data_IF_822106334963
#
_entry.id   IF_822106334963
#
_cell.length_a   1.000
_cell.length_b   1.000
_cell.length_c   1.000
_cell.angle_alpha   90.00
_cell.angle_beta   90.00
_cell.angle_gamma   90.00
#
_symmetry.space_group_name_H-M   'P 1'
#
loop_
_entity.id
_entity.type
_entity.pdbx_description
1 polymer ?
#
# COMPACT_ATOMS: atom_id res chain seq x y z
N UNK A 1 -1.27 11.29 7.80
CA UNK A 1 -2.14 11.34 8.97
C UNK A 1 -1.71 11.80 9.64
N UNK A 2 -2.03 13.00 10.41
CA UNK A 2 -1.56 13.92 11.05
C UNK A 2 -2.67 13.62 12.45
N UNK A 3 -2.04 13.40 13.52
CA UNK A 3 -2.56 13.37 15.31
C UNK A 3 -1.75 14.23 16.04
N UNK A 4 -1.80 15.01 17.04
CA UNK A 4 -3.41 16.07 17.19
C UNK A 4 -3.82 16.48 15.71
N UNK A 5 -4.29 16.31 14.68
CA UNK A 5 -4.53 17.38 13.67
C UNK A 5 -5.14 18.46 14.04
N UNK A 6 -5.80 18.33 15.03
CA UNK A 6 -6.35 20.24 15.13
C UNK A 6 -5.28 21.70 15.63
N UNK A 7 -4.11 21.14 15.98
CA UNK A 7 -2.76 21.88 16.20
C UNK A 7 -2.33 21.59 14.84
N UNK A 8 -2.49 21.29 13.73
CA UNK A 8 -1.57 21.24 12.63
C UNK A 8 -2.79 22.15 11.29
N UNK A 9 -2.49 23.20 11.88
CA UNK A 9 -3.18 24.47 10.60
C UNK A 9 -2.18 25.02 9.43
N UNK A 10 -2.88 25.34 8.26
CA UNK A 10 -1.65 25.87 7.66
C UNK A 10 -0.54 26.93 8.28
N UNK A 11 0.42 27.30 8.10
CA UNK A 11 1.64 27.81 8.63
C UNK A 11 2.43 27.19 9.60
N UNK A 12 1.69 26.38 9.96
CA UNK A 12 2.02 25.52 11.28
C UNK A 12 3.42 25.24 10.95
N UNK A 13 4.08 25.08 11.91
CA UNK A 13 5.96 24.59 11.81
C UNK A 13 6.31 23.62 12.73
N UNK A 14 6.58 22.19 12.74
CA UNK A 14 7.14 21.09 13.15
C UNK A 14 8.30 20.95 12.79
N UNK A 15 8.77 20.70 14.50
CA UNK A 15 10.82 20.28 14.20
C UNK A 15 10.56 18.26 14.74
N UNK A 16 11.43 17.83 13.95
CA UNK A 16 11.78 16.35 14.01
C UNK A 16 12.81 16.30 14.53
N UNK A 17 13.83 15.27 15.46
CA UNK A 17 15.25 14.96 15.50
C UNK A 17 16.07 15.89 15.56
N UNK A 18 15.72 16.42 17.16
CA UNK A 18 16.64 17.71 17.04
C UNK A 18 16.81 19.09 16.28
N UNK A 19 16.40 19.14 15.29
CA UNK A 19 16.48 20.12 13.99
C UNK A 19 16.81 19.21 12.65
N UNK A 20 17.01 17.85 12.46
CA UNK A 20 17.46 17.34 11.55
C UNK A 20 16.72 17.02 10.22
N UNK A 21 15.12 17.44 10.68
CA UNK A 21 14.22 17.45 10.01
C UNK A 21 13.20 18.72 10.43
N UNK A 22 12.75 19.87 9.54
CA UNK A 22 11.34 20.25 9.86
C UNK A 22 10.45 20.09 8.85
N UNK A 23 9.10 20.56 9.02
CA UNK A 23 7.99 20.33 8.26
C UNK A 23 7.03 21.57 8.35
N UNK A 24 6.80 22.76 7.52
CA UNK A 24 5.59 23.46 7.33
C UNK A 24 4.49 22.88 6.78
N UNK A 25 3.09 23.16 7.58
CA UNK A 25 1.50 22.58 6.96
C UNK A 25 1.80 23.57 6.25
N UNK A 26 1.34 23.10 4.58
CA UNK A 26 0.72 23.93 3.37
C UNK A 26 -0.28 24.26 3.08
N UNK A 27 -1.49 23.21 3.65
CA UNK A 27 -2.98 23.01 3.59
C UNK A 27 -3.50 21.65 4.20
N UNK A 28 -4.79 21.96 4.48
CA UNK A 28 -5.58 20.83 5.23
C UNK A 28 -6.85 20.46 4.06
N UNK A 29 -6.59 19.24 3.61
CA UNK A 29 -7.69 18.69 2.47
C UNK A 29 -8.59 18.40 3.35
N UNK A 30 -9.72 18.31 2.57
CA UNK A 30 -10.94 18.14 2.77
C UNK A 30 -11.36 16.83 3.64
N UNK A 31 -10.84 15.91 3.13
CA UNK A 31 -10.43 14.64 3.65
C UNK A 31 -9.60 14.58 5.42
N UNK A 32 -9.14 15.84 5.52
CA UNK A 32 -8.26 15.71 7.13
C UNK A 32 -6.64 15.39 6.51
N UNK A 33 -6.19 14.81 5.43
CA UNK A 33 -4.94 15.08 5.08
C UNK A 33 -4.20 16.78 4.99
N UNK A 34 -2.85 16.83 5.23
CA UNK A 34 -2.01 18.18 5.36
C UNK A 34 -1.09 17.83 4.40
N UNK A 35 -1.12 18.54 3.54
CA UNK A 35 -0.20 19.16 2.58
C UNK A 35 1.01 19.92 3.44
N UNK A 36 1.98 18.84 3.45
CA UNK A 36 3.35 19.08 4.40
C UNK A 36 4.46 19.87 3.04
N UNK A 37 5.50 20.69 3.53
CA UNK A 37 6.71 20.78 2.48
C UNK A 37 7.71 20.59 3.93
N UNK A 38 8.52 19.54 3.64
CA UNK A 38 10.12 19.22 4.10
C UNK A 38 11.28 20.31 4.38
N UNK A 39 11.60 20.59 5.12
CA UNK A 39 12.82 21.31 5.10
C UNK A 39 14.58 20.67 5.67
N UNK A 40 15.02 20.08 5.35
CA UNK A 40 16.60 19.21 5.34
C UNK A 40 17.49 19.56 4.88
N UNK A 41 18.68 19.20 4.79
CA UNK A 41 20.08 18.95 4.37
C UNK A 41 20.14 17.25 4.23
N UNK A 42 20.72 17.22 3.19
CA UNK A 42 21.64 15.99 2.62
C UNK A 42 20.10 14.88 2.11
N UNK A 43 20.62 13.65 2.61
CA UNK A 43 19.26 12.87 1.79
C UNK A 43 18.39 12.62 2.60
N UNK A 44 16.90 12.80 2.45
CA UNK A 44 15.72 12.72 2.74
C UNK A 44 15.47 11.76 3.40
N UNK A 45 15.67 10.11 3.14
CA UNK A 45 15.49 9.04 3.10
C UNK A 45 16.84 8.48 4.23
N UNK A 46 17.72 8.69 4.18
CA UNK A 46 18.38 8.82 5.62
C UNK A 46 18.09 9.18 6.62
N UNK A 47 18.00 10.56 7.03
CA UNK A 47 16.72 11.24 7.79
C UNK A 47 16.07 10.59 8.10
N UNK A 48 14.91 10.26 7.51
CA UNK A 48 13.91 9.24 7.89
C UNK A 48 14.26 7.83 8.52
N UNK A 49 15.47 6.96 8.21
CA UNK A 49 15.81 6.27 8.97
C UNK A 49 16.07 6.26 10.42
N UNK A 50 17.07 7.73 10.72
CA UNK A 50 17.27 8.43 11.77
C UNK A 50 16.28 8.31 12.37
N UNK A 51 15.36 8.88 12.28
CA UNK A 51 14.53 10.08 13.15
C UNK A 51 12.84 8.92 12.92
N UNK A 52 12.58 8.71 11.61
CA UNK A 52 11.29 7.85 11.29
C UNK A 52 10.96 6.46 12.01
N UNK A 53 9.74 6.51 12.53
CA UNK A 53 8.87 5.30 13.28
C UNK A 53 8.13 4.77 11.84
N UNK A 54 8.15 3.18 11.57
CA UNK A 54 7.26 2.71 10.62
C UNK A 54 5.53 2.43 11.43
N UNK A 55 4.95 3.24 11.04
CA UNK A 55 3.47 3.08 11.75
C UNK A 55 2.79 1.75 11.57
N UNK A 56 2.65 1.17 12.94
CA UNK A 56 2.03 -0.27 12.94
C UNK A 56 0.31 0.43 12.94
N UNK A 57 -0.34 -0.89 12.57
CA UNK A 57 -1.99 -0.81 12.71
C UNK A 57 -2.26 -0.75 13.88
N UNK A 58 -3.46 0.04 14.22
CA UNK A 58 -4.13 0.37 15.59
C UNK A 58 -4.40 -0.75 16.79
N UNK A 59 -4.54 -2.23 15.94
CA UNK A 59 -4.57 -3.31 16.53
C UNK A 59 -3.51 -3.70 16.94
N UNK A 60 -1.99 -3.64 16.35
CA UNK A 60 -0.85 -3.76 17.23
C UNK A 60 -0.36 -3.02 18.15
N UNK A 61 -0.48 -3.57 19.78
CA UNK A 61 -0.28 -2.82 20.37
C UNK A 61 1.10 -2.78 21.23
N UNK A 62 1.89 -3.72 20.79
CA UNK A 62 3.36 -4.05 21.32
C UNK A 62 4.25 -3.40 20.21
N UNK A 63 5.23 -2.35 21.05
CA UNK A 63 6.47 -2.18 19.55
C UNK A 63 6.92 -3.65 19.21
N UNK A 64 7.29 -3.45 18.07
CA UNK A 64 7.77 -4.60 17.24
C UNK A 64 9.51 -4.32 18.04
N UNK A 65 10.34 -5.22 18.43
CA UNK A 65 12.05 -5.03 18.62
C UNK A 65 12.14 -5.25 17.49
N UNK A 66 12.06 -5.67 16.18
CA UNK A 66 12.09 -6.01 14.56
C UNK A 66 11.19 -5.40 14.13
N UNK A 67 11.39 -4.44 13.47
CA UNK A 67 10.42 -3.96 12.01
C UNK A 67 10.41 -5.06 11.16
N UNK A 68 11.30 -5.67 10.83
CA UNK A 68 11.28 -6.73 9.50
C UNK A 68 10.26 -7.40 9.90
N UNK A 69 10.03 -8.41 11.06
CA UNK A 69 8.81 -9.27 11.35
C UNK A 69 7.47 -8.55 11.08
N UNK A 70 7.60 -7.35 10.50
CA UNK A 70 6.28 -6.81 9.70
C UNK A 70 6.70 -6.32 8.45
N UNK A 71 7.13 -7.31 7.83
CA UNK A 71 7.22 -7.47 6.34
C UNK A 71 7.24 -8.97 5.74
N UNK A 72 6.58 -9.14 4.95
CA UNK A 72 6.95 -10.40 3.81
C UNK A 72 7.70 -10.90 3.42
N UNK A 73 8.22 -11.92 3.35
CA UNK A 73 9.70 -12.49 3.08
C UNK A 73 9.59 -11.76 1.29
N UNK A 74 9.24 -11.93 1.04
CA UNK A 74 8.76 -10.95 -0.70
C UNK A 74 8.84 -9.19 -0.84
N UNK A 75 9.14 -8.91 0.18
CA UNK A 75 8.78 -7.34 0.48
C UNK A 75 10.27 -6.81 -0.43
N UNK A 76 9.89 -5.31 -1.79
CA UNK A 76 11.05 -4.95 -2.03
C UNK A 76 11.14 -3.47 -2.09
N UNK A 77 9.66 -3.10 -2.26
CA UNK A 77 9.74 -1.86 -2.73
C UNK A 77 9.30 -0.92 -1.33
N UNK A 78 10.17 0.17 -1.59
CA UNK A 78 9.91 1.21 -0.10
C UNK A 78 8.41 2.30 -0.69
N UNK A 79 7.77 2.43 0.14
CA UNK A 79 6.80 3.26 0.21
C UNK A 79 5.51 2.75 0.59
N UNK A 80 5.23 1.28 1.00
CA UNK A 80 3.95 1.29 1.57
C UNK A 80 4.13 1.52 3.13
N UNK A 81 2.53 2.28 3.86
CA UNK A 81 2.51 2.35 5.16
C UNK A 81 2.35 0.77 6.09
N UNK A 82 1.32 0.16 5.44
CA UNK A 82 1.74 -1.44 5.93
C UNK A 82 1.77 -2.93 5.15
N UNK A 83 2.23 -3.36 5.90
CA UNK A 83 1.99 -5.11 4.91
C UNK A 83 0.89 -5.89 4.51
N UNK A 84 1.37 -6.12 3.40
CA UNK A 84 0.02 -7.33 2.91
C UNK A 84 -0.05 -8.62 4.34
N UNK A 85 -0.84 -8.50 4.93
CA UNK A 85 -0.84 -9.34 6.28
C UNK A 85 -1.22 -10.64 5.84
N UNK A 86 -2.08 -10.84 4.60
CA UNK A 86 -2.60 -12.43 3.89
C UNK A 86 -0.91 -12.97 3.61
N UNK A 87 -0.36 -12.26 3.00
CA UNK A 87 1.10 -12.09 3.06
C UNK A 87 2.24 -12.86 3.91
N UNK A 88 1.79 -12.89 5.01
CA UNK A 88 2.70 -12.68 6.39
C UNK A 88 2.79 -14.12 6.58
N UNK A 89 2.02 -15.00 6.04
CA UNK A 89 1.77 -16.15 6.40
C UNK A 89 2.86 -17.24 5.21
N UNK A 90 3.17 -16.51 4.21
CA UNK A 90 4.32 -17.41 3.43
C UNK A 90 5.63 -16.64 4.47
N UNK A 91 6.52 -18.37 3.97
CA UNK A 91 7.92 -18.21 4.47
C UNK A 91 8.82 -18.25 3.32
N UNK A 92 10.05 -18.55 2.79
CA UNK A 92 10.46 -18.35 1.97
C UNK A 92 10.68 -20.36 1.35
N UNK A 93 10.50 -20.74 2.31
CA UNK A 93 10.66 -22.11 2.06
C UNK A 93 8.64 -22.61 1.73
N UNK A 94 7.76 -22.11 2.31
CA UNK A 94 6.68 -22.19 1.92
C UNK A 94 6.67 -21.93 0.29
N UNK A 95 7.45 -20.78 -0.16
CA UNK A 95 7.49 -20.05 -1.58
C UNK A 95 8.30 -20.71 -2.66
N UNK A 96 8.85 -21.76 -2.05
CA UNK A 96 9.54 -22.48 -2.21
C UNK A 96 8.99 -23.82 -3.29
N UNK A 97 8.34 -24.61 -2.33
CA UNK A 97 7.27 -25.36 -2.24
C UNK A 97 6.55 -25.26 -3.16
N UNK A 98 5.76 -24.26 -3.11
CA UNK A 98 4.77 -23.63 -4.15
C UNK A 98 5.53 -23.63 -5.75
N UNK A 99 6.79 -23.32 -5.95
CA UNK A 99 7.36 -23.21 -6.89
C UNK A 99 7.77 -24.63 -7.48
N UNK A 100 7.79 -25.43 -6.52
CA UNK A 100 8.66 -27.17 -6.83
C UNK A 100 7.20 -27.69 -7.44
N UNK A 101 6.08 -27.14 -7.02
CA UNK A 101 4.65 -27.78 -7.75
C UNK A 101 4.34 -27.08 -9.07
N UNK A 102 5.18 -26.57 -9.89
CA UNK A 102 5.32 -25.59 -11.04
C UNK A 102 4.23 -24.60 -10.87
N UNK A 103 3.96 -23.78 -9.75
CA UNK A 103 2.81 -22.74 -9.73
C UNK A 103 4.15 -21.74 -9.68
N UNK A 104 3.41 -20.87 -10.54
CA UNK A 104 4.21 -19.66 -10.87
C UNK A 104 3.79 -19.07 -10.23
N UNK A 105 4.94 -17.75 -9.43
CA UNK A 105 4.46 -16.99 -8.52
C UNK A 105 4.93 -15.50 -8.78
N UNK A 106 4.23 -14.48 -8.55
CA UNK A 106 4.44 -13.16 -9.72
C UNK A 106 4.26 -12.33 -8.48
N UNK A 107 4.56 -11.53 -8.49
CA UNK A 107 4.09 -10.02 -7.74
C UNK A 107 4.24 -8.88 -8.24
N UNK A 108 2.89 -7.98 -7.38
CA UNK A 108 2.79 -6.56 -7.40
C UNK A 108 2.63 -5.59 -6.63
N UNK A 109 2.87 -4.76 -6.82
CA UNK A 109 3.10 -3.46 -6.33
C UNK A 109 1.73 -2.94 -5.44
N UNK A 110 1.51 -2.53 -4.63
CA UNK A 110 0.83 -1.19 -4.09
C UNK A 110 0.92 -0.35 -2.82
N UNK A 111 0.78 0.64 -3.34
CA UNK A 111 1.48 1.54 -1.46
C UNK A 111 0.40 1.89 -1.02
N UNK A 112 -0.25 1.12 0.30
CA UNK A 112 -1.14 1.14 0.55
C UNK A 112 -0.41 2.84 1.58
N UNK A 113 -1.52 3.44 1.40
CA UNK A 113 -1.11 4.38 2.26
C UNK A 113 -2.08 4.54 3.65
N UNK A 114 -1.73 5.73 4.60
CA UNK A 114 -2.09 5.50 6.32
C UNK A 114 -3.59 5.78 6.01
N UNK A 115 -3.99 6.13 5.03
CA UNK A 115 -5.60 6.34 4.52
C UNK A 115 -6.56 5.01 4.52
N UNK A 116 -5.78 3.58 4.84
CA UNK A 116 -6.10 2.26 4.81
C UNK A 116 -7.03 2.29 6.56
N UNK A 117 -6.43 2.90 7.54
CA UNK A 117 -6.70 2.87 8.64
C UNK A 117 -7.90 3.36 9.16
N UNK A 118 -8.20 4.99 8.51
CA UNK A 118 -9.13 5.44 8.79
C UNK A 118 -10.36 4.83 8.76
N UNK A 119 -11.85 5.07 9.89
CA UNK A 119 -13.15 4.22 10.13
C UNK A 119 -13.67 4.86 8.70
N UNK A 120 -14.57 4.11 8.82
CA UNK A 120 -15.37 3.94 7.16
C UNK A 120 -16.56 5.23 8.15
N UNK A 121 -16.95 6.54 7.35
CA UNK A 121 -17.61 7.31 8.41
C UNK A 121 -18.87 8.16 7.53
N UNK A 122 -19.30 7.28 6.04
CA UNK A 122 -20.44 7.49 5.64
C UNK A 122 -21.73 6.52 6.07
N UNK A 123 -22.98 7.16 5.69
CA UNK A 123 -24.07 6.53 6.49
C UNK A 123 -24.40 5.42 5.19
N UNK A 124 -24.12 4.93 4.08
CA UNK A 124 -24.08 4.19 3.64
C UNK A 124 -22.48 4.15 2.87
N UNK A 125 -22.13 2.46 2.71
CA UNK A 125 -21.30 2.15 2.81
C UNK A 125 -20.78 2.09 1.47
N UNK A 126 -21.86 2.53 0.30
CA UNK A 126 -21.39 3.09 -1.18
C UNK A 126 -21.13 4.55 -1.13
N UNK A 127 -21.52 4.70 -0.56
CA UNK A 127 -21.39 6.74 -0.39
C UNK A 127 -19.74 6.95 0.22
N UNK A 128 -19.11 6.14 0.51
CA UNK A 128 -17.59 5.66 1.33
C UNK A 128 -16.98 5.87 0.24
N UNK A 129 -15.72 7.62 0.23
CA UNK A 129 -14.93 7.90 -0.85
C UNK A 129 -13.78 6.77 -0.32
N UNK A 130 -13.15 5.89 -0.92
CA UNK A 130 -11.70 5.13 -0.72
C UNK A 130 -10.92 6.29 -1.08
N UNK A 131 -9.32 6.10 -0.52
CA UNK A 131 -8.61 6.60 -0.20
C UNK A 131 -7.73 5.74 -1.94
N UNK A 132 -7.22 6.45 -2.40
CA UNK A 132 -6.11 6.20 -3.47
C UNK A 132 -5.17 5.82 -3.57
N UNK A 133 -4.81 4.54 -3.87
CA UNK A 133 -3.31 4.27 -3.60
C UNK A 133 -2.40 4.10 -4.25
N UNK A 134 -0.97 3.97 -5.09
CA UNK A 134 -0.45 4.26 -5.70
C UNK A 134 -0.13 2.31 -6.32
N UNK A 135 -0.55 2.12 -7.04
CA UNK A 135 -0.04 0.44 -7.93
C UNK A 135 0.91 0.69 -8.69
N UNK A 136 1.34 -0.38 -9.35
CA UNK A 136 2.44 -0.55 -10.39
C UNK A 136 2.44 -2.49 -10.41
N UNK A 137 2.15 -2.88 -11.89
CA UNK A 137 2.03 -4.01 -12.81
C UNK A 137 2.90 -4.17 -13.56
N UNK A 138 4.67 -4.96 -13.11
CA UNK A 138 5.41 -4.74 -14.30
C UNK A 138 5.12 -5.91 -15.42
N UNK A 139 5.53 -5.60 -16.43
CA UNK A 139 4.71 -6.34 -17.96
C UNK A 139 5.12 -7.92 -17.44
N UNK A 140 5.89 -8.43 -16.93
CA UNK A 140 6.22 -10.25 -16.85
C UNK A 140 5.66 -10.67 -16.16
N UNK A 141 5.16 -9.62 -14.71
CA UNK A 141 3.57 -10.29 -14.19
C UNK A 141 2.41 -10.44 -14.99
N UNK A 142 2.35 -9.13 -15.72
CA UNK A 142 0.83 -9.08 -16.69
C UNK A 142 1.26 -10.09 -17.84
N UNK A 143 1.89 -10.50 -18.19
CA UNK A 143 2.53 -11.42 -19.22
C UNK A 143 1.97 -13.01 -18.47
N UNK A 144 2.39 -13.31 -17.43
CA UNK A 144 2.73 -14.39 -16.94
C UNK A 144 1.03 -14.82 -16.14
N UNK A 145 0.52 -13.78 -16.48
CA UNK A 145 -0.89 -13.66 -15.96
C UNK A 145 -1.84 -14.13 -17.41
N UNK A 146 -1.54 -13.28 -18.28
CA UNK A 146 -2.02 -14.05 -19.57
C UNK A 146 -1.97 -15.06 -19.63
N UNK A 147 -1.16 -15.24 -19.84
CA UNK A 147 -0.24 -16.92 -20.18
C UNK A 147 -0.96 -18.37 -19.79
N UNK A 148 -1.40 -17.73 -18.27
CA UNK A 148 -1.61 -18.42 -17.61
C UNK A 148 -3.32 -18.58 -17.83
N UNK A 149 -3.69 -17.79 -17.83
CA UNK A 149 -5.33 -17.39 -18.18
C UNK A 149 -5.99 -18.49 -19.61
N UNK A 150 -4.79 -17.95 -20.25
CA UNK A 150 -4.78 -18.91 -22.23
C UNK A 150 -4.42 -20.27 -22.26
N UNK A 151 -4.08 -20.73 -20.89
CA UNK A 151 -3.94 -21.95 -20.94
C UNK A 151 -5.11 -22.34 -20.26
N UNK A 152 -6.15 -21.85 -19.28
CA UNK A 152 -6.95 -22.68 -18.44
C UNK A 152 -6.74 -22.83 -16.94
N UNK A 153 -5.65 -22.16 -16.67
CA UNK A 153 -5.25 -22.30 -15.56
C UNK A 153 -5.77 -21.09 -14.44
N UNK A 154 -5.29 -20.94 -12.74
CA UNK A 154 -6.37 -20.06 -12.52
C UNK A 154 -4.87 -19.19 -12.09
N UNK A 155 -5.93 -17.51 -11.91
CA UNK A 155 -4.74 -16.71 -11.11
C UNK A 155 -5.26 -16.52 -9.75
N UNK A 156 -4.80 -16.46 -8.49
CA UNK A 156 -4.82 -16.40 -7.57
C UNK A 156 -4.10 -15.28 -7.00
N UNK A 157 -4.94 -14.27 -6.33
CA UNK A 157 -4.35 -13.08 -5.67
C UNK A 157 -4.49 -13.86 -3.95
N UNK A 158 -2.97 -12.91 -3.64
CA UNK A 158 -2.84 -12.98 -2.22
C UNK A 158 -2.99 -11.88 -0.92
N UNK A 159 -4.04 -11.67 -1.30
CA UNK A 159 -4.48 -10.36 0.15
C UNK A 159 -5.17 -9.67 -0.68
N UNK A 160 -6.15 -8.36 -0.15
CA UNK A 160 -7.41 -8.30 -0.99
C UNK A 160 -6.34 -6.61 -1.79
N UNK A 161 -5.32 -6.08 -1.07
CA UNK A 161 -4.13 -5.49 -1.86
C UNK A 161 -4.21 -5.82 -3.27
N UNK A 162 -3.38 -7.08 -3.37
CA UNK A 162 -3.54 -7.78 -4.41
C UNK A 162 -4.42 -7.71 -6.08
N UNK A 163 -5.30 -8.14 -4.86
CA UNK A 163 -6.32 -8.17 -6.06
C UNK A 163 -7.13 -6.59 -6.24
N UNK A 164 -7.58 -5.91 -5.01
CA UNK A 164 -7.44 -4.42 -6.12
C UNK A 164 -6.93 -4.13 -6.98
N UNK A 165 -5.45 -4.16 -6.58
CA UNK A 165 -4.57 -4.31 -7.97
C UNK A 165 -4.33 -4.63 -9.09
N UNK A 166 -4.94 -5.77 -9.36
CA UNK A 166 -5.17 -6.55 -10.51
C UNK A 166 -6.73 -6.22 -11.32
N UNK A 167 -7.65 -6.10 -10.42
CA UNK A 167 -9.55 -5.95 -10.76
C UNK A 167 -9.07 -4.19 -11.15
N UNK A 168 -8.20 -3.27 -11.11
CA UNK A 168 -8.12 -1.82 -10.75
C UNK A 168 -7.44 -2.09 -12.43
N UNK A 169 -6.62 -2.76 -12.78
CA UNK A 169 -5.74 -3.05 -14.00
C UNK A 169 -7.13 -3.44 -14.74
N UNK A 170 -7.59 -4.50 -14.56
CA UNK A 170 -8.31 -4.70 -15.75
C UNK A 170 -9.95 -3.61 -15.81
N UNK A 171 -10.03 -3.02 -14.97
CA UNK A 171 -10.79 -2.12 -15.50
C UNK A 171 -10.36 -1.20 -15.97
N UNK A 172 -9.29 -0.24 -15.49
CA UNK A 172 -8.46 0.90 -16.60
C UNK A 172 -7.99 0.56 -17.63
N UNK A 173 -7.78 -0.61 -18.43
CA UNK A 173 -7.20 -0.82 -19.80
C UNK A 173 -7.36 -1.57 -19.98
N UNK A 174 -8.87 -2.48 -19.93
CA UNK A 174 -9.86 -3.49 -20.38
C UNK A 174 -8.55 -5.12 -20.98
N UNK A 175 -8.18 -5.20 -19.84
CA UNK A 175 -7.02 -6.28 -19.89
C UNK A 175 -5.86 -6.49 -19.05
N UNK A 176 -5.69 -7.46 -18.57
CA UNK A 176 -3.93 -7.36 -18.19
C UNK A 176 -2.88 -7.01 -18.94
N UNK A 177 -1.99 -5.66 -18.45
CA UNK A 177 -1.24 -5.34 -18.72
C UNK A 177 -0.66 -4.80 -18.01
N UNK A 178 0.72 -4.45 -18.34
CA UNK A 178 1.59 -3.22 -17.95
C UNK A 178 1.16 -2.10 -17.43
N UNK A 179 1.08 -1.88 -16.55
CA UNK A 179 0.23 -0.83 -15.53
C UNK A 179 0.65 -0.10 -14.51
N UNK A 180 0.95 1.43 -14.46
CA UNK A 180 0.89 1.89 -13.23
C UNK A 180 -0.14 3.28 -13.08
N UNK A 181 -0.26 3.54 -11.68
CA UNK A 181 -1.18 4.62 -11.62
C UNK A 181 -1.80 4.74 -10.39
N UNK A 182 -3.34 5.07 -9.84
CA UNK A 182 -3.98 5.47 -9.07
C UNK A 182 -5.22 4.35 -9.14
N UNK A 183 -5.46 3.54 -7.69
CA UNK A 183 -6.83 2.67 -7.47
C UNK A 183 -7.07 3.31 -6.21
N UNK A 184 -8.73 3.80 -6.33
CA UNK A 184 -9.54 3.76 -5.50
C UNK A 184 -10.69 2.65 -5.72
N UNK A 185 -10.44 1.62 -6.17
CA UNK A 185 -11.79 0.80 -6.16
C UNK A 185 -12.33 0.25 -5.24
N UNK A 186 -13.55 0.05 -5.05
CA UNK A 186 -14.40 -0.08 -4.43
C UNK A 186 -14.97 -1.49 -4.77
N UNK A 187 -14.39 -2.32 -3.70
CA UNK A 187 -15.10 -3.71 -4.37
C UNK A 187 -16.59 -4.37 -3.61
N UNK A 188 -17.66 -4.13 -3.83
CA UNK A 188 -19.20 -4.58 -3.28
C UNK A 188 -19.55 -5.86 -3.50
N UNK A 189 -20.41 -6.40 -3.40
CA UNK A 189 -21.26 -7.67 -3.63
C UNK A 189 -21.89 -6.98 -4.77
N UNK A 190 -21.94 -7.97 -5.85
CA UNK A 190 -22.23 -7.67 -7.39
C UNK A 190 -20.93 -7.43 -7.90
N UNK A 191 -20.08 -7.31 -7.57
CA UNK A 191 -18.71 -6.54 -8.40
C UNK A 191 -18.49 -8.26 -9.37
N UNK A 192 -18.25 -8.42 -10.46
CA UNK A 192 -17.77 -9.50 -11.21
C UNK A 192 -16.01 -9.38 -11.45
N UNK A 193 -15.59 -10.19 -10.93
CA UNK A 193 -13.90 -10.21 -10.98
C UNK A 193 -13.65 -10.58 -12.66
N UNK A 194 -12.45 -9.57 -13.18
CA UNK A 194 -12.33 -9.76 -14.24
C UNK A 194 -10.80 -11.04 -14.39
N UNK A 195 -9.93 -11.29 -13.48
CA UNK A 195 -9.19 -12.02 -13.70
C UNK A 195 -9.03 -13.07 -12.92
#
# INVERSE_FOLDING_TARGET
>A
LCKPGKRAKPGTHFTFGEGLLSAEVIAVQDDGNRIVHFNYSGNFFAILDQIGQMPLPPYIKKKLEDQERYQTVYSREVGSAAAPTAGLHFTKELLQKVKDMGVKVEFVTLHVGLGTFRPVTADKVTDHKMHSEHYMLPKGTADSINETKKAGGRVIAVGTTSCRTLESVAAKEGCIKESSGWTDIFIYPGFQFKV
#
